data_IF_912698378189
#
_entry.id   IF_912698378189
#
_cell.length_a   1.000
_cell.length_b   1.000
_cell.length_c   1.000
_cell.angle_alpha   90.00
_cell.angle_beta   90.00
_cell.angle_gamma   90.00
#
_symmetry.space_group_name_H-M   'P 1'
#
loop_
_entity.id
_entity.type
_entity.pdbx_description
1 polymer ?
#
# COMPACT_ATOMS: atom_id res chain seq x y z
N UNK A 1 -26.52 0.32 0.45
CA UNK A 1 -25.87 1.02 0.99
C UNK A 1 -24.52 1.18 1.43
N UNK A 2 -23.35 2.11 0.15
CA UNK A 2 -22.40 2.41 0.32
C UNK A 2 -21.99 3.75 0.70
N UNK A 3 -20.49 3.93 1.39
CA UNK A 3 -20.20 5.73 1.53
C UNK A 3 -19.62 5.91 0.71
N UNK A 4 -20.06 7.56 0.68
CA UNK A 4 -20.16 8.12 -1.20
C UNK A 4 -18.22 8.71 -1.25
N UNK A 5 -17.37 8.62 -0.60
CA UNK A 5 -16.09 8.70 -0.72
C UNK A 5 -15.77 7.72 -1.57
N UNK A 6 -16.19 6.29 -1.89
CA UNK A 6 -15.48 4.91 -2.40
C UNK A 6 -15.89 5.25 -4.24
N UNK A 7 -14.53 5.30 -4.45
CA UNK A 7 -14.15 5.64 -6.44
C UNK A 7 -13.87 3.88 -6.39
N UNK A 8 -14.42 4.06 -7.86
CA UNK A 8 -14.16 2.83 -9.13
C UNK A 8 -14.51 1.37 -8.37
N UNK A 9 -16.15 1.62 -8.04
CA UNK A 9 -16.55 1.16 -7.22
C UNK A 9 -17.09 -0.17 -8.17
N UNK A 10 -16.91 -1.43 -8.45
CA UNK A 10 -16.91 -2.74 -9.01
C UNK A 10 -18.06 -3.85 -8.03
N UNK A 11 -18.78 -3.90 -8.59
CA UNK A 11 -19.63 -5.22 -8.34
C UNK A 11 -19.27 -6.47 -9.45
N UNK A 12 -18.92 -7.57 -8.50
CA UNK A 12 -18.85 -9.12 -8.96
C UNK A 12 -20.14 -9.83 -8.23
N UNK A 13 -20.51 -10.52 -8.88
CA UNK A 13 -21.58 -11.61 -8.28
C UNK A 13 -21.47 -12.96 -9.14
N UNK A 14 -21.99 -13.80 -8.55
CA UNK A 14 -22.34 -15.13 -8.80
C UNK A 14 -23.27 -15.03 -10.10
N UNK A 15 -24.14 -14.19 -9.71
CA UNK A 15 -25.64 -14.24 -10.70
C UNK A 15 -24.99 -13.12 -11.87
N UNK A 16 -25.27 -13.26 -13.24
CA UNK A 16 -25.95 -12.22 -14.06
C UNK A 16 -26.56 -10.99 -13.55
N UNK A 17 -25.89 -9.79 -13.86
CA UNK A 17 -26.83 -8.20 -13.41
C UNK A 17 -27.75 -7.97 -14.64
N UNK A 18 -28.86 -7.73 -14.68
CA UNK A 18 -29.35 -6.87 -15.36
C UNK A 18 -29.72 -5.80 -15.26
N UNK A 19 -29.36 -5.27 -14.24
CA UNK A 19 -29.12 -3.22 -14.18
C UNK A 19 -28.60 -3.22 -12.60
N UNK A 20 -27.66 -2.14 -12.89
CA UNK A 20 -27.26 -0.87 -11.15
C UNK A 20 -27.41 0.55 -11.52
N UNK A 21 -28.09 0.81 -10.31
CA UNK A 21 -28.67 2.49 -10.03
C UNK A 21 -28.05 2.39 -9.13
N UNK A 22 -27.74 4.13 -9.05
CA UNK A 22 -26.37 4.59 -7.78
C UNK A 22 -28.43 5.60 -7.66
N UNK A 23 -27.96 6.07 -6.25
CA UNK A 23 -28.90 7.09 -5.92
C UNK A 23 -27.90 7.30 -4.93
N UNK A 24 -27.56 9.06 -4.99
CA UNK A 24 -26.83 9.52 -3.67
C UNK A 24 -28.28 10.51 -2.74
N UNK A 25 -27.02 9.81 -1.58
CA UNK A 25 -28.42 10.55 0.01
C UNK A 25 -26.95 11.62 0.58
N UNK A 26 -26.81 12.64 0.04
CA UNK A 26 -26.38 13.97 0.58
C UNK A 26 -26.42 13.79 2.13
N UNK A 27 -27.24 14.09 2.48
CA UNK A 27 -27.63 13.95 4.21
C UNK A 27 -26.30 12.89 4.98
N UNK A 28 -26.85 11.50 4.41
CA UNK A 28 -25.91 10.61 4.96
C UNK A 28 -24.30 10.32 4.37
N UNK A 29 -24.25 10.97 3.55
CA UNK A 29 -22.89 10.93 2.56
C UNK A 29 -22.64 9.82 2.74
N UNK A 30 -23.93 9.11 1.42
CA UNK A 30 -24.06 7.53 1.15
C UNK A 30 -24.27 7.80 -0.44
N UNK A 31 -24.47 6.50 -0.44
CA UNK A 31 -24.56 6.37 -2.02
C UNK A 31 -25.60 4.89 -2.20
N UNK A 32 -26.75 5.26 -2.50
CA UNK A 32 -27.34 3.47 -2.61
C UNK A 32 -27.60 2.77 -3.60
N UNK A 33 -27.02 1.51 -3.94
CA UNK A 33 -26.35 1.00 -5.00
C UNK A 33 -27.65 -0.33 -5.60
N UNK A 34 -28.41 0.04 -5.79
CA UNK A 34 -29.36 -1.07 -6.76
C UNK A 34 -29.11 -1.76 -7.44
N UNK A 35 -28.61 -2.98 -7.20
CA UNK A 35 -28.21 -4.34 -8.36
C UNK A 35 -29.45 -5.22 -8.41
N UNK A 36 -29.76 -5.07 -9.93
CA UNK A 36 -31.17 -5.89 -10.33
C UNK A 36 -30.16 -7.02 -11.01
N UNK A 37 -30.85 -7.94 -10.77
CA UNK A 37 -29.94 -9.45 -11.13
C UNK A 37 -31.34 -9.94 -11.88
N UNK A 38 -30.68 -10.91 -12.92
CA UNK A 38 -31.64 -11.27 -14.48
C UNK A 38 -32.64 -12.49 -13.62
N UNK A 39 -32.01 -13.47 -12.73
CA UNK A 39 -33.27 -14.26 -12.15
C UNK A 39 -33.19 -13.82 -10.91
N UNK A 40 -34.65 -14.47 -10.40
CA UNK A 40 -34.35 -14.54 -8.76
C UNK A 40 -33.18 -15.87 -8.18
N UNK A 41 -33.18 -15.21 -6.41
CA UNK A 41 -32.08 -16.16 -6.21
C UNK A 41 -33.00 -16.04 -4.55
N UNK A 42 -33.19 -17.94 -4.69
CA UNK A 42 -34.12 -18.36 -3.79
C UNK A 42 -33.27 -18.36 -2.45
N UNK A 43 -31.94 -18.41 -2.16
CA UNK A 43 -30.97 -19.11 -1.16
C UNK A 43 -30.24 -18.16 -0.84
N UNK A 44 -28.81 -18.74 -0.96
CA UNK A 44 -27.51 -17.92 -0.71
C UNK A 44 -26.80 -16.94 -2.42
N UNK A 45 -26.77 -15.66 -2.14
CA UNK A 45 -26.32 -14.79 -2.86
C UNK A 45 -24.72 -14.40 -2.59
N UNK A 46 -23.62 -14.69 -3.17
CA UNK A 46 -22.49 -13.87 -2.67
C UNK A 46 -22.25 -12.68 -3.60
N UNK A 47 -21.90 -11.66 -3.26
CA UNK A 47 -21.80 -10.44 -4.00
C UNK A 47 -20.50 -9.86 -3.67
N UNK A 48 -19.03 -9.81 -4.61
CA UNK A 48 -17.90 -8.86 -4.46
C UNK A 48 -17.89 -7.67 -4.46
N UNK A 49 -18.08 -6.40 -3.64
CA UNK A 49 -17.81 -5.23 -4.23
C UNK A 49 -15.97 -4.79 -3.99
N UNK A 50 -15.84 -3.99 -4.76
CA UNK A 50 -14.28 -3.87 -4.95
C UNK A 50 -14.43 -1.90 -5.15
N UNK A 51 -13.69 -1.72 -4.21
CA UNK A 51 -13.26 -0.20 -4.40
C UNK A 51 -12.03 0.31 -4.36
N UNK A 52 -12.13 1.75 -4.20
CA UNK A 52 -10.86 2.45 -4.19
C UNK A 52 -10.66 3.54 -2.98
N UNK A 53 -10.26 3.96 -1.85
CA UNK A 53 -10.10 5.19 -1.47
C UNK A 53 -9.35 5.62 -1.65
N UNK A 54 -9.35 7.05 -2.13
CA UNK A 54 -8.01 8.25 -2.34
C UNK A 54 -7.49 8.47 -0.75
N UNK A 55 -6.55 7.99 -0.78
CA UNK A 55 -5.44 8.41 0.67
C UNK A 55 -5.22 10.11 0.15
N UNK A 56 -5.78 10.84 1.33
CA UNK A 56 -5.42 12.28 0.92
C UNK A 56 -4.09 12.29 1.97
N UNK A 57 -2.93 12.83 0.89
CA UNK A 57 -2.07 13.18 1.40
C UNK A 57 -1.71 14.19 2.51
N UNK A 58 -2.40 14.57 3.22
CA UNK A 58 -2.12 15.49 4.14
C UNK A 58 -3.08 14.40 5.56
N UNK A 59 -3.42 13.88 5.48
CA UNK A 59 -4.05 13.04 6.78
C UNK A 59 -3.34 11.69 6.95
N UNK A 60 -2.79 11.07 7.14
CA UNK A 60 -2.11 10.17 7.71
C UNK A 60 -2.86 9.10 8.45
N UNK A 61 -4.51 9.47 8.47
CA UNK A 61 -5.64 8.43 9.32
C UNK A 61 -6.53 8.10 7.97
N UNK A 62 -6.63 6.68 7.70
CA UNK A 62 -8.02 5.71 6.84
C UNK A 62 -8.94 5.92 7.90
N UNK A 63 -10.08 6.19 7.48
CA UNK A 63 -11.62 5.74 7.39
C UNK A 63 -12.28 4.65 6.80
N UNK A 64 -11.71 3.72 7.77
CA UNK A 64 -12.78 2.69 6.91
C UNK A 64 -14.08 2.58 7.23
N UNK A 65 -15.07 2.43 6.24
CA UNK A 65 -16.29 2.08 6.43
C UNK A 65 -17.09 0.95 5.42
N UNK A 66 -17.75 0.28 5.66
CA UNK A 66 -18.34 -0.85 5.20
C UNK A 66 -19.37 -0.82 3.93
N UNK A 67 -19.70 -1.49 3.65
CA UNK A 67 -20.94 -1.64 2.65
C UNK A 67 -21.76 -2.48 3.52
N UNK A 68 -23.43 -1.42 3.75
CA UNK A 68 -24.26 -2.14 4.22
C UNK A 68 -25.36 -2.77 3.27
N UNK A 69 -25.84 -3.93 3.96
CA UNK A 69 -27.46 -4.59 3.11
C UNK A 69 -28.27 -3.79 3.12
N UNK A 70 -28.96 -3.66 2.28
CA UNK A 70 -30.59 -3.26 2.46
C UNK A 70 -31.49 -3.86 1.87
N UNK A 71 -32.68 -4.34 2.49
CA UNK A 71 -34.27 -4.42 2.23
C UNK A 71 -34.82 -3.21 1.53
N UNK A 72 -35.57 -3.66 0.54
CA UNK A 72 -36.40 -2.75 -0.16
C UNK A 72 -38.17 -3.32 0.19
N UNK A 73 -38.51 -2.58 1.32
CA UNK A 73 -39.26 -2.70 1.81
C UNK A 73 -40.52 -1.72 1.59
N UNK A 74 -41.46 -2.27 0.65
CA UNK A 74 -42.61 -1.37 0.33
C UNK A 74 -41.99 -0.10 -0.38
N UNK A 75 -41.08 -0.22 -1.27
CA UNK A 75 -40.99 1.20 -1.69
C UNK A 75 -39.49 1.97 -0.76
N UNK A 76 -39.30 1.41 0.38
CA UNK A 76 -38.66 2.04 1.44
C UNK A 76 -36.99 0.79 1.50
N UNK A 77 -36.37 1.91 1.50
CA UNK A 77 -34.81 0.61 1.79
C UNK A 77 -34.96 0.85 3.81
N UNK A 78 -34.52 -0.16 3.96
CA UNK A 78 -34.72 -0.48 5.06
C UNK A 78 -33.30 -1.30 5.68
N UNK A 79 -32.74 -1.00 6.86
CA UNK A 79 -31.34 -1.94 6.86
C UNK A 79 -31.78 -3.60 7.04
N UNK A 80 -30.99 -4.49 7.12
CA UNK A 80 -31.59 -6.23 7.25
C UNK A 80 -31.59 -6.06 8.84
N UNK A 81 -31.79 -7.17 9.09
CA UNK A 81 -32.22 -7.43 10.68
C UNK A 81 -31.14 -8.15 11.35
N UNK A 82 -30.77 -8.48 10.44
CA UNK A 82 -29.12 -8.41 11.17
C UNK A 82 -27.71 -8.74 10.10
N UNK A 83 -27.13 -7.71 10.40
CA UNK A 83 -25.50 -7.29 9.56
C UNK A 83 -24.52 -7.66 10.38
N UNK A 84 -24.00 -8.79 10.11
CA UNK A 84 -22.92 -8.96 10.69
C UNK A 84 -21.37 -9.64 10.00
N UNK A 85 -20.21 -9.55 9.93
CA UNK A 85 -19.37 -9.93 9.53
C UNK A 85 -17.50 -9.94 10.56
N UNK A 86 -16.71 -10.47 9.25
CA UNK A 86 -15.17 -9.98 9.63
C UNK A 86 -14.62 -8.76 8.62
N UNK A 87 -13.91 -7.97 9.43
CA UNK A 87 -12.91 -7.03 8.62
C UNK A 87 -11.49 -7.43 8.75
N UNK A 88 -11.08 -7.81 7.07
CA UNK A 88 -9.80 -8.00 7.98
C UNK A 88 -8.93 -6.72 6.80
N UNK A 89 -7.51 -6.47 7.71
CA UNK A 89 -6.54 -5.23 7.07
C UNK A 89 -5.08 -5.88 6.66
N UNK A 90 -5.15 -6.22 5.49
CA UNK A 90 -3.78 -6.29 5.02
C UNK A 90 -3.05 -5.77 4.08
N UNK A 91 -1.72 -5.89 4.06
CA UNK A 91 -0.96 -4.66 3.12
C UNK A 91 0.01 -5.19 2.60
N UNK A 92 0.15 -5.14 1.38
CA UNK A 92 1.19 -5.63 0.42
C UNK A 92 2.52 -4.80 0.33
N UNK A 93 2.28 -3.51 0.91
CA UNK A 93 3.11 -1.93 1.08
C UNK A 93 4.13 -2.01 2.60
N UNK A 94 5.30 -1.53 2.38
CA UNK A 94 6.27 -1.90 3.45
C UNK A 94 5.25 -0.09 4.15
N UNK A 95 4.54 -0.25 4.86
CA UNK A 95 3.79 0.51 5.89
C UNK A 95 3.72 0.03 7.53
N UNK A 96 3.65 1.22 8.25
CA UNK A 96 3.46 0.52 9.71
C UNK A 96 2.01 1.16 10.10
N UNK A 97 0.94 0.49 10.26
CA UNK A 97 -0.24 0.46 10.51
C UNK A 97 -0.34 0.51 12.33
N UNK A 98 -0.58 1.64 12.98
CA UNK A 98 -1.04 2.31 14.15
C UNK A 98 -2.13 1.16 14.65
N UNK A 99 -2.56 0.57 15.62
CA UNK A 99 -3.49 0.00 16.21
C UNK A 99 -4.62 0.41 15.98
N UNK A 100 -5.71 0.40 14.99
CA UNK A 100 -7.32 1.08 15.06
C UNK A 100 -7.74 1.39 16.32
N UNK A 101 -8.55 2.42 15.74
CA UNK A 101 -9.33 3.00 16.98
C UNK A 101 -10.84 2.83 17.24
N UNK A 102 -11.09 1.61 17.32
CA UNK A 102 -12.73 1.41 16.99
C UNK A 102 -13.02 0.42 18.29
N UNK A 103 -14.39 0.20 18.24
CA UNK A 103 -15.11 -0.33 19.23
C UNK A 103 -15.06 -1.65 18.85
N UNK A 104 -14.76 -2.38 18.03
CA UNK A 104 -15.31 -3.75 17.31
C UNK A 104 -14.24 -4.50 18.19
N UNK A 105 -14.43 -5.81 18.53
CA UNK A 105 -14.20 -6.95 18.71
C UNK A 105 -12.55 -7.83 17.76
N UNK A 106 -11.41 -7.40 18.44
CA UNK A 106 -10.70 -7.61 17.62
C UNK A 106 -10.54 -9.18 17.86
N UNK A 107 -10.44 -9.75 16.53
CA UNK A 107 -9.85 -11.37 16.96
C UNK A 107 -8.74 -11.86 16.68
N UNK A 108 -7.95 -13.09 16.52
CA UNK A 108 -6.85 -13.04 16.35
C UNK A 108 -7.19 -14.11 14.99
N UNK A 109 -6.32 -13.82 13.98
CA UNK A 109 -5.79 -14.01 12.38
C UNK A 109 -6.24 -15.68 12.16
N UNK A 110 -6.29 -16.60 13.12
CA UNK A 110 -6.40 -18.33 13.27
C UNK A 110 -7.76 -18.65 13.30
N UNK A 111 -8.60 -17.62 14.02
CA UNK A 111 -10.19 -17.77 14.14
C UNK A 111 -10.53 -17.30 12.55
N UNK A 112 -9.95 -16.44 11.73
CA UNK A 112 -10.66 -16.54 10.64
C UNK A 112 -10.64 -18.19 9.99
N UNK A 113 -12.06 -18.31 8.97
CA UNK A 113 -12.19 -19.71 8.43
C UNK A 113 -11.53 -19.85 7.53
N UNK A 114 -11.41 -21.08 6.84
CA UNK A 114 -10.39 -21.48 5.67
C UNK A 114 -10.95 -20.62 4.23
N UNK A 115 -11.89 -20.48 3.86
CA UNK A 115 -12.87 -19.62 3.24
C UNK A 115 -12.27 -18.12 2.79
N UNK A 116 -12.24 -17.16 4.33
CA UNK A 116 -12.00 -16.37 4.76
C UNK A 116 -10.64 -15.81 3.95
N UNK A 117 -9.97 -16.70 5.00
CA UNK A 117 -8.41 -16.66 4.86
C UNK A 117 -7.51 -16.92 3.09
N UNK A 118 -7.77 -17.66 2.26
CA UNK A 118 -8.16 -18.25 1.12
C UNK A 118 -7.92 -17.00 0.07
N UNK A 119 -8.45 -15.96 0.35
CA UNK A 119 -9.14 -14.58 -0.40
C UNK A 119 -7.72 -13.30 -0.11
N UNK A 120 -7.04 -13.57 1.24
CA UNK A 120 -6.09 -12.87 1.84
C UNK A 120 -4.90 -13.72 1.23
N UNK A 121 -3.95 -12.40 0.13
CA UNK A 121 -2.60 -12.92 -0.48
C UNK A 121 -1.63 -12.39 0.66
N UNK A 122 -1.89 -11.16 1.31
CA UNK A 122 -0.77 -10.34 2.10
C UNK A 122 -0.89 -10.94 3.65
N UNK A 123 -0.07 -10.87 4.14
CA UNK A 123 0.09 -10.60 5.86
C UNK A 123 -0.93 -9.61 6.38
N UNK A 124 -1.88 -10.64 7.29
CA UNK A 124 -2.70 -9.74 8.00
C UNK A 124 -2.28 -9.06 9.23
N UNK A 125 -2.53 -8.01 9.24
CA UNK A 125 -2.11 -6.94 10.46
C UNK A 125 -2.93 -7.11 11.52
N UNK A 126 -4.35 -6.65 10.92
CA UNK A 126 -5.30 -6.48 12.16
C UNK A 126 -6.63 -7.54 11.58
N UNK A 127 -7.65 -8.52 12.44
CA UNK A 127 -8.52 -8.42 12.26
C UNK A 127 -9.60 -8.50 13.51
N UNK A 128 -11.05 -7.77 12.77
CA UNK A 128 -11.95 -7.27 13.47
C UNK A 128 -13.35 -8.25 13.49
N UNK A 129 -14.44 -8.21 14.22
CA UNK A 129 -15.51 -9.01 14.00
C UNK A 129 -16.65 -7.76 14.56
N UNK A 130 -17.64 -7.69 13.32
CA UNK A 130 -18.50 -6.56 14.07
C UNK A 130 -19.86 -7.13 14.31
N UNK A 131 -20.57 -6.79 14.44
CA UNK A 131 -22.31 -7.34 14.71
C UNK A 131 -23.14 -6.00 14.95
N UNK A 132 -23.72 -5.84 13.74
CA UNK A 132 -24.57 -4.10 13.63
C UNK A 132 -24.67 -3.50 12.67
N UNK A 133 -25.37 -2.22 12.49
CA UNK A 133 -25.84 -1.65 11.21
C UNK A 133 -24.65 -1.05 10.85
N UNK A 134 -24.02 -0.30 11.75
CA UNK A 134 -22.71 0.58 11.02
C UNK A 134 -21.14 0.33 11.57
N UNK A 135 -20.20 0.51 10.99
CA UNK A 135 -18.83 0.62 11.69
C UNK A 135 -17.91 1.21 10.77
N UNK A 136 -17.26 1.85 11.84
CA UNK A 136 -15.87 2.81 11.27
C UNK A 136 -14.83 2.11 12.47
N UNK A 137 -13.72 2.46 11.01
CA UNK A 137 -12.76 1.65 11.72
C UNK A 137 -11.47 2.60 11.56
N UNK A 138 -10.85 3.30 12.41
CA UNK A 138 -9.87 4.43 12.03
C UNK A 138 -8.65 3.95 12.60
N UNK A 139 -7.56 4.06 10.93
CA UNK A 139 -6.46 3.37 10.73
C UNK A 139 -5.38 4.82 10.55
N UNK A 140 -4.49 4.73 11.51
CA UNK A 140 -3.30 5.54 11.16
C UNK A 140 -2.37 4.47 10.46
N UNK A 141 -1.73 5.42 9.42
CA UNK A 141 -0.61 4.89 8.58
C UNK A 141 0.21 5.17 8.54
N UNK A 142 1.49 5.20 9.23
CA UNK A 142 2.75 5.60 8.96
C UNK A 142 3.24 4.90 7.75
N UNK A 143 3.71 5.78 6.85
CA UNK A 143 4.81 5.16 6.34
C UNK A 143 6.15 5.16 6.21
N UNK A 144 6.81 4.21 5.79
CA UNK A 144 8.53 4.27 5.89
C UNK A 144 8.77 4.80 5.03
N UNK A 145 10.03 6.09 5.31
CA UNK A 145 10.97 6.96 4.24
C UNK A 145 11.22 6.10 3.39
N UNK A 146 11.24 6.03 2.55
CA UNK A 146 12.36 5.36 1.78
C UNK A 146 13.60 6.39 1.96
N UNK A 147 14.21 5.42 2.87
CA UNK A 147 15.77 5.61 2.44
C UNK A 147 16.42 5.57 1.21
N UNK A 148 16.74 6.57 0.65
CA UNK A 148 17.51 6.55 -0.43
C UNK A 148 18.78 5.71 -0.75
N UNK A 149 18.30 4.80 -1.69
CA UNK A 149 19.17 3.73 -1.41
C UNK A 149 20.93 3.99 -1.81
N UNK A 150 21.50 4.13 -1.22
CA UNK A 150 23.38 4.62 -1.40
C UNK A 150 23.64 4.20 -2.95
N UNK A 151 23.21 4.98 -3.98
CA UNK A 151 23.62 4.91 -5.39
C UNK A 151 25.04 4.12 -5.62
N UNK A 152 25.91 4.66 -4.49
CA UNK A 152 27.38 3.77 -4.58
C UNK A 152 28.06 3.93 -3.47
N UNK A 153 28.77 2.63 -3.21
CA UNK A 153 29.15 2.64 -1.95
C UNK A 153 31.08 1.81 -2.17
N UNK A 154 32.07 2.77 -1.67
CA UNK A 154 33.46 2.35 -1.97
C UNK A 154 33.50 1.06 -0.96
N UNK A 155 33.70 -0.49 -0.95
CA UNK A 155 34.07 -1.01 0.01
C UNK A 155 35.05 -1.44 0.21
N UNK A 156 36.04 -0.51 -0.11
CA UNK A 156 37.64 -0.76 -0.39
C UNK A 156 38.16 0.64 -1.12
N UNK A 157 39.14 1.41 -0.23
CA UNK A 157 39.77 2.24 -0.73
C UNK A 157 41.39 2.29 -0.22
N UNK A 158 42.21 2.57 -1.04
CA UNK A 158 43.80 2.73 -0.91
C UNK A 158 44.48 3.73 -1.06
N UNK A 159 45.44 4.46 -0.48
CA UNK A 159 46.16 5.24 -1.20
C UNK A 159 47.32 5.06 -0.94
N UNK A 160 48.25 4.67 -2.14
CA UNK A 160 49.83 4.87 -2.01
C UNK A 160 50.44 6.17 -2.41
N UNK A 161 51.07 6.68 -1.68
CA UNK A 161 51.73 7.89 -1.78
C UNK A 161 53.43 7.82 -2.10
N UNK A 162 54.32 8.46 -2.81
CA UNK A 162 55.49 8.32 -3.00
C UNK A 162 55.92 9.76 -2.95
N UNK A 163 57.23 10.18 -2.17
CA UNK A 163 57.18 11.02 -2.02
C UNK A 163 58.79 10.86 -2.89
N UNK A 164 59.25 11.93 -3.89
CA UNK A 164 60.63 12.18 -4.31
C UNK A 164 61.79 12.76 -3.23
N UNK A 165 62.70 12.29 -3.86
CA UNK A 165 64.22 13.23 -2.96
C UNK A 165 63.87 15.02 -3.18
N UNK A 166 63.44 15.13 -4.29
CA UNK A 166 63.20 16.78 -4.94
C UNK A 166 61.80 17.33 -4.00
N UNK A 167 61.33 16.69 -3.37
CA UNK A 167 59.77 16.91 -3.15
C UNK A 167 58.63 16.99 -3.67
N UNK A 168 58.53 16.09 -5.15
CA UNK A 168 57.40 15.72 -5.36
C UNK A 168 56.60 14.85 -4.67
N UNK A 169 55.39 14.71 -4.94
CA UNK A 169 54.54 13.87 -4.66
C UNK A 169 53.45 13.26 -5.35
N UNK A 170 53.41 12.23 -5.70
CA UNK A 170 52.47 11.13 -6.64
C UNK A 170 51.80 10.17 -5.81
N UNK A 171 50.46 10.10 -5.75
CA UNK A 171 49.73 9.65 -4.92
C UNK A 171 48.84 8.67 -6.19
N UNK A 172 48.62 7.41 -5.91
CA UNK A 172 47.59 6.41 -6.76
C UNK A 172 46.87 6.32 -5.42
N UNK A 173 45.23 6.05 -5.68
CA UNK A 173 44.05 5.88 -5.31
C UNK A 173 43.72 4.83 -6.08
N UNK A 174 43.55 3.62 -5.53
CA UNK A 174 42.70 2.29 -5.94
C UNK A 174 41.67 2.47 -4.81
N UNK A 175 40.58 2.08 -5.68
CA UNK A 175 39.07 1.91 -5.04
C UNK A 175 38.28 0.64 -5.63
N UNK A 176 37.44 0.13 -4.33
CA UNK A 176 36.43 -0.96 -5.28
C UNK A 176 35.27 -0.18 -4.95
N UNK A 177 34.70 -0.01 -6.03
CA UNK A 177 33.17 0.98 -5.66
C UNK A 177 32.19 -0.26 -6.45
N UNK A 178 31.25 -0.33 -5.55
CA UNK A 178 29.77 -1.08 -6.03
C UNK A 178 28.85 0.16 -6.15
N UNK A 179 28.57 -0.37 -8.03
CA UNK A 179 27.35 0.61 -7.85
C UNK A 179 25.76 0.22 -8.24
N UNK A 180 24.67 0.96 -7.93
CA UNK A 180 23.62 0.70 -8.01
C UNK A 180 22.67 0.78 -9.18
N UNK A 181 23.39 2.29 -10.12
CA UNK A 181 22.84 3.17 -11.05
C UNK A 181 24.07 3.15 -12.23
N UNK A 182 23.47 3.20 -13.33
CA UNK A 182 23.88 3.43 -14.63
C UNK A 182 24.81 4.75 -15.08
N UNK A 183 24.84 5.80 -13.98
CA UNK A 183 25.89 6.96 -14.34
C UNK A 183 27.26 6.74 -13.64
N UNK A 184 28.13 7.30 -14.24
CA UNK A 184 29.59 7.18 -14.66
C UNK A 184 30.24 8.14 -12.64
N UNK A 185 30.80 7.08 -12.16
CA UNK A 185 31.42 8.35 -11.07
C UNK A 185 32.46 8.99 -11.55
N UNK A 186 32.43 10.18 -10.49
CA UNK A 186 32.75 11.08 -10.40
C UNK A 186 33.88 11.23 -9.68
N UNK A 187 34.90 11.82 -9.05
CA UNK A 187 35.77 11.98 -8.51
C UNK A 187 36.30 13.17 -8.55
N UNK A 188 36.95 13.77 -7.06
CA UNK A 188 37.07 15.20 -6.40
C UNK A 188 38.87 15.32 -6.53
N UNK A 189 39.48 15.48 -7.26
CA UNK A 189 40.54 15.92 -6.94
C UNK A 189 41.28 16.78 -5.53
N UNK A 190 41.80 16.61 -4.87
CA UNK A 190 42.21 17.84 -4.12
C UNK A 190 43.03 19.19 -5.00
N UNK A 191 42.90 19.92 -4.36
CA UNK A 191 42.99 21.43 -4.91
C UNK A 191 44.83 21.30 -4.86
N UNK A 192 45.47 21.96 -6.40
CA UNK A 192 46.49 22.00 -6.77
C UNK A 192 47.41 20.47 -7.16
N UNK A 193 45.93 19.30 -7.00
CA UNK A 193 46.60 18.32 -7.69
C UNK A 193 46.59 17.84 -9.31
N UNK A 194 47.63 17.03 -9.77
CA UNK A 194 47.40 17.34 -11.49
C UNK A 194 46.99 15.79 -11.65
N UNK A 195 46.27 15.57 -12.52
CA UNK A 195 45.28 14.55 -12.82
C UNK A 195 46.71 13.80 -14.08
N UNK A 196 47.03 12.60 -13.33
CA UNK A 196 48.02 11.69 -14.16
C UNK A 196 47.16 10.83 -15.11
N UNK A 197 46.13 10.03 -14.47
CA UNK A 197 45.71 8.58 -15.55
C UNK A 197 44.91 7.57 -14.47
N UNK A 198 43.97 7.76 -15.11
CA UNK A 198 42.75 6.52 -14.60
C UNK A 198 42.89 5.47 -15.26
N UNK A 199 42.81 4.29 -14.54
CA UNK A 199 42.16 2.91 -15.20
C UNK A 199 41.19 2.19 -14.23
N UNK A 200 40.32 2.04 -15.16
CA UNK A 200 38.90 0.94 -14.49
C UNK A 200 39.26 -0.49 -15.26
N UNK A 201 39.03 -1.36 -14.27
CA UNK A 201 39.13 -2.69 -14.64
C UNK A 201 40.18 -2.98 -15.35
N UNK A 202 41.72 -2.44 -15.30
CA UNK A 202 42.91 -2.72 -15.68
C UNK A 202 42.92 -1.45 -17.11
N UNK A 203 42.02 -0.85 -17.98
CA UNK A 203 41.86 -0.60 -18.68
C UNK A 203 42.36 1.00 -18.53
N UNK A 204 42.89 1.18 -19.20
CA UNK A 204 43.46 3.24 -19.21
C UNK A 204 42.22 3.72 -19.64
N UNK A 205 41.75 4.91 -19.10
CA UNK A 205 40.60 5.83 -19.45
C UNK A 205 41.26 7.19 -19.63
N UNK A 206 40.98 7.79 -21.16
CA UNK A 206 41.74 8.95 -21.28
C UNK A 206 40.49 9.92 -21.07
#
# INVERSE_FOLDING_TARGET
RVPAEWENVQFLGTRKRRELKFADHNATRTKDCTLILQDEVWDQYTLQISYDLPLIKQTNNLLLRGAHPMELVKGALKPLDRDSGTIVIHSAANIKLAEPDSDLSRIDPSELDAHERSRITHPIIFAYKYDGEMFEVKVAVDRYQEQELLNSVADYTELTTVVTGIGQVATTASLSVKKTDKENPSFQLPEGSEFISCRINGTTVT
#
